data_IF_878478173679
#
_entry.id   IF_878478173679
#
_cell.length_a   1.000
_cell.length_b   1.000
_cell.length_c   1.000
_cell.angle_alpha   90.00
_cell.angle_beta   90.00
_cell.angle_gamma   90.00
#
_symmetry.space_group_name_H-M   'P 1'
#
loop_
_entity.id
_entity.type
_entity.pdbx_description
1 polymer ?
#
# COMPACT_ATOMS: atom_id res chain seq x y z
N UNK A 1 -16.49 6.73 -10.24
CA UNK A 1 -16.91 7.34 -10.85
C UNK A 1 -15.54 8.33 -11.60
N UNK A 2 -14.46 8.27 -10.98
CA UNK A 2 -13.27 8.87 -11.69
C UNK A 2 -12.64 8.46 -12.85
N UNK A 3 -12.50 7.42 -12.72
CA UNK A 3 -11.97 6.27 -13.66
C UNK A 3 -13.25 6.97 -15.44
N UNK A 4 -14.12 6.85 -14.66
CA UNK A 4 -15.50 7.06 -15.91
C UNK A 4 -15.16 8.67 -16.62
N UNK A 5 -15.29 10.01 -15.17
CA UNK A 5 -15.11 10.84 -15.62
C UNK A 5 -13.84 11.25 -16.24
N UNK A 6 -12.66 10.68 -16.21
CA UNK A 6 -11.68 10.78 -17.21
C UNK A 6 -11.81 10.46 -18.24
N UNK A 7 -12.66 9.00 -18.45
CA UNK A 7 -12.84 8.14 -19.70
C UNK A 7 -11.49 6.70 -19.83
N UNK A 8 -10.81 6.92 -19.32
CA UNK A 8 -9.68 6.36 -18.87
C UNK A 8 -9.03 6.02 -17.15
N UNK A 9 -8.63 4.23 -17.10
CA UNK A 9 -8.31 4.02 -15.79
C UNK A 9 -8.69 2.86 -15.70
N UNK A 10 -8.42 2.41 -14.54
CA UNK A 10 -8.40 0.76 -14.03
C UNK A 10 -9.70 0.71 -12.72
N UNK A 11 -10.52 -0.22 -12.92
CA UNK A 11 -11.91 0.75 -12.01
C UNK A 11 -12.08 -0.60 -10.92
N UNK A 12 -11.79 -2.33 -11.98
CA UNK A 12 -12.29 -3.15 -11.74
C UNK A 12 -10.94 -3.80 -9.88
N UNK A 13 -9.78 -3.52 -10.01
CA UNK A 13 -8.92 -3.86 -8.78
C UNK A 13 -9.84 -2.39 -7.41
N UNK A 14 -9.59 -1.28 -7.94
CA UNK A 14 -10.38 -0.82 -6.69
C UNK A 14 -11.41 -1.34 -5.67
N UNK A 15 -12.52 -1.69 -6.97
CA UNK A 15 -13.59 -1.99 -6.58
C UNK A 15 -13.60 -3.26 -5.55
N UNK A 16 -12.83 -4.59 -6.30
CA UNK A 16 -12.66 -5.56 -5.44
C UNK A 16 -11.94 -6.08 -4.21
N UNK A 17 -10.87 -5.08 -4.25
CA UNK A 17 -10.13 -4.45 -3.26
C UNK A 17 -10.49 -3.73 -2.18
N UNK A 18 -11.90 -3.02 -1.99
CA UNK A 18 -11.76 -2.17 -1.00
C UNK A 18 -12.36 -2.65 0.33
N UNK A 19 -12.55 -3.96 0.03
CA UNK A 19 -12.89 -4.26 1.82
C UNK A 19 -11.73 -4.45 2.21
N UNK A 20 -10.78 -5.27 1.74
CA UNK A 20 -9.07 -5.11 2.33
C UNK A 20 -8.68 -4.05 2.65
N UNK A 21 -8.24 -2.65 2.04
CA UNK A 21 -8.28 -1.58 1.95
C UNK A 21 -9.23 -1.07 3.08
N UNK A 22 -9.96 -1.02 3.18
CA UNK A 22 -10.87 -0.44 4.64
C UNK A 22 -11.01 -0.98 5.57
N UNK A 23 -10.58 -2.68 6.06
CA UNK A 23 -10.20 -3.23 7.17
C UNK A 23 -8.74 -2.64 7.61
N UNK A 24 -7.48 -2.93 6.29
CA UNK A 24 -6.68 -1.91 6.74
C UNK A 24 -6.23 -1.17 7.45
N UNK A 25 -7.01 0.69 6.76
CA UNK A 25 -6.84 1.42 6.83
C UNK A 25 -7.51 2.29 8.47
N UNK A 26 -8.63 1.27 8.18
CA UNK A 26 -9.86 1.82 9.50
C UNK A 26 -9.74 1.14 10.81
N UNK A 27 -8.51 -0.01 10.77
CA UNK A 27 -8.48 -0.95 11.80
C UNK A 27 -6.71 -0.85 12.65
N UNK A 28 -5.77 -1.03 11.13
CA UNK A 28 -4.53 -1.47 11.73
C UNK A 28 -3.53 -0.77 11.50
N UNK A 29 -3.62 -0.07 10.01
CA UNK A 29 -2.27 1.37 9.51
C UNK A 29 -2.20 2.34 10.77
N UNK A 30 -1.03 2.46 11.24
CA UNK A 30 -0.66 3.43 12.11
C UNK A 30 -0.61 4.30 10.96
N UNK A 31 -0.86 5.35 10.94
CA UNK A 31 -0.53 6.83 9.84
C UNK A 31 -1.31 8.17 10.67
N UNK A 32 -0.85 9.19 10.57
CA UNK A 32 -1.33 10.83 10.85
C UNK A 32 -1.49 11.34 9.37
N UNK A 33 -2.53 11.89 8.71
CA UNK A 33 -2.28 12.62 7.78
C UNK A 33 -2.18 13.86 7.94
N UNK A 34 -2.27 14.37 9.41
CA UNK A 34 -2.05 16.21 9.15
C UNK A 34 -0.13 15.71 9.46
N UNK A 35 0.37 14.91 9.77
CA UNK A 35 1.70 13.79 9.84
C UNK A 35 2.18 13.52 8.96
N UNK A 36 2.30 13.72 7.28
CA UNK A 36 2.35 12.42 6.66
C UNK A 36 3.53 11.82 5.98
N UNK A 37 4.38 12.55 6.64
CA UNK A 37 6.21 12.10 6.70
C UNK A 37 6.55 11.35 8.07
N UNK A 38 5.89 11.19 9.42
CA UNK A 38 6.05 10.89 10.76
C UNK A 38 6.68 9.23 10.44
N UNK A 39 7.91 9.35 10.83
CA UNK A 39 9.25 8.41 10.35
C UNK A 39 8.38 7.20 11.08
N UNK A 40 8.08 7.07 12.15
CA UNK A 40 8.12 5.47 12.68
C UNK A 40 6.18 5.72 12.07
N UNK A 41 5.40 5.84 11.06
CA UNK A 41 4.12 5.60 10.58
C UNK A 41 4.35 4.10 9.50
N UNK A 42 3.56 3.62 9.53
CA UNK A 42 3.49 2.21 8.97
C UNK A 42 3.29 2.96 7.06
N UNK A 43 4.43 2.37 6.49
CA UNK A 43 3.98 2.52 5.06
C UNK A 43 3.12 1.25 4.48
N UNK A 44 2.18 1.76 3.17
CA UNK A 44 1.26 1.03 2.87
C UNK A 44 1.63 1.15 1.02
N UNK A 45 1.83 0.32 0.60
CA UNK A 45 2.77 0.10 -0.92
C UNK A 45 1.44 -0.87 -1.83
N UNK A 46 0.90 0.50 -2.73
CA UNK A 46 0.19 -0.43 -3.91
C UNK A 46 1.04 -0.97 -5.34
N UNK A 47 1.38 -2.01 -4.91
CA UNK A 47 2.45 -2.64 -5.89
C UNK A 47 1.55 -3.16 -7.19
N UNK A 48 0.11 -3.20 -7.13
CA UNK A 48 -1.13 -3.10 -8.22
C UNK A 48 -0.97 -1.47 -8.41
N UNK A 49 0.05 -1.18 -9.40
CA UNK A 49 -0.50 0.41 -9.36
C UNK A 49 -1.52 1.13 -10.19
N UNK A 50 -1.62 -0.11 -11.03
CA UNK A 50 -2.50 0.79 -12.10
C UNK A 50 -4.53 0.60 -11.09
N UNK A 51 -4.45 -0.09 -10.08
CA UNK A 51 -5.64 0.48 -9.25
C UNK A 51 -5.45 1.61 -8.29
N UNK A 52 -4.66 2.63 -9.07
CA UNK A 52 -4.24 4.46 -7.98
C UNK A 52 -5.40 4.56 -7.43
N UNK A 53 -6.86 4.61 -8.57
CA UNK A 53 -8.09 5.26 -7.45
C UNK A 53 -8.43 5.15 -6.28
N UNK A 54 -7.87 3.52 -5.85
CA UNK A 54 -7.90 2.82 -4.52
C UNK A 54 -7.55 3.66 -3.60
N UNK A 55 -6.09 3.68 -3.85
CA UNK A 55 -5.60 5.09 -3.09
C UNK A 55 -5.54 6.16 -2.48
N UNK A 56 -5.76 6.95 -3.86
CA UNK A 56 -6.31 8.19 -3.98
C UNK A 56 -7.59 8.59 -3.38
N UNK A 57 -8.48 7.62 -3.75
CA UNK A 57 -9.68 7.50 -2.59
C UNK A 57 -9.91 7.31 -1.09
N UNK A 58 -8.59 6.39 -0.67
CA UNK A 58 -8.29 6.33 1.00
C UNK A 58 -7.55 7.65 1.13
N UNK A 59 -6.78 8.32 0.65
CA UNK A 59 -6.51 9.46 1.06
C UNK A 59 -6.97 10.61 1.31
N UNK A 60 -8.10 10.83 0.49
CA UNK A 60 -9.04 11.74 0.22
C UNK A 60 -10.04 11.16 1.49
N UNK A 61 -10.90 9.93 1.66
CA UNK A 61 -11.18 10.15 2.75
C UNK A 61 -10.56 10.05 3.96
N UNK A 62 -9.09 9.87 4.29
CA UNK A 62 -8.58 9.87 5.58
C UNK A 62 -8.25 11.10 6.21
N UNK A 63 -8.34 11.84 4.85
CA UNK A 63 -8.57 13.72 5.15
C UNK A 63 -6.63 14.16 4.89
N UNK A 64 -6.03 13.37 4.37
CA UNK A 64 -5.07 13.68 3.45
C UNK A 64 -5.14 15.54 2.79
N UNK A 65 -4.89 16.29 3.22
CA UNK A 65 -4.93 17.92 2.91
C UNK A 65 -4.48 17.87 1.16
N UNK A 66 -3.70 17.19 0.41
CA UNK A 66 -3.16 17.31 -0.54
C UNK A 66 -3.83 16.39 -1.81
N UNK A 67 -4.72 15.88 -1.26
CA UNK A 67 -5.85 14.67 -1.41
C UNK A 67 -7.26 15.12 -2.01
N UNK A 68 -7.89 16.53 -2.21
CA UNK A 68 -9.04 16.63 -1.88
C UNK A 68 -10.09 15.95 -3.51
N UNK A 69 -10.88 16.20 -3.30
CA UNK A 69 -12.71 16.13 -4.32
C UNK A 69 -11.93 16.42 -5.14
N UNK A 70 -11.54 17.43 -5.74
CA UNK A 70 -10.95 18.38 -7.01
C UNK A 70 -9.47 17.54 -7.58
N UNK A 71 -8.82 16.84 -6.56
CA UNK A 71 -7.97 16.44 -7.31
C UNK A 71 -8.66 14.97 -7.78
N UNK A 72 -9.59 14.29 -7.39
CA UNK A 72 -10.45 12.91 -7.99
C UNK A 72 -10.79 13.03 -8.98
N UNK A 73 -11.91 14.72 -9.18
CA UNK A 73 -12.32 14.63 -10.19
C UNK A 73 -11.58 14.59 -11.70
N UNK A 74 -10.39 15.41 -11.24
CA UNK A 74 -9.66 15.48 -12.30
C UNK A 74 -8.25 14.45 -12.29
N UNK A 75 -9.07 13.37 -11.95
CA UNK A 75 -7.92 12.00 -12.27
C UNK A 75 -7.11 11.60 -13.76
N UNK A 76 -6.31 11.60 -13.99
CA UNK A 76 -4.96 11.56 -15.26
C UNK A 76 -5.35 12.59 -15.92
N UNK A 77 -5.84 13.52 -15.39
CA UNK A 77 -5.41 15.01 -16.21
C UNK A 77 -3.96 15.78 -15.56
N UNK A 78 -3.68 16.65 -16.58
CA UNK A 78 -2.11 17.06 -16.36
C UNK A 78 -2.12 18.07 -15.06
N UNK A 79 -1.46 18.38 -14.57
CA UNK A 79 -1.35 18.75 -13.37
C UNK A 79 -2.39 18.74 -12.14
N UNK A 80 -2.87 17.62 -11.74
CA UNK A 80 -2.85 16.98 -10.73
C UNK A 80 -2.47 15.68 -9.87
N UNK A 81 -2.45 15.40 -8.77
CA UNK A 81 -1.76 14.84 -7.61
C UNK A 81 -2.11 13.32 -8.32
N UNK A 82 -3.61 12.96 -8.99
CA UNK A 82 -3.99 11.37 -9.33
C UNK A 82 -3.54 11.06 -10.67
N UNK A 83 -2.18 11.13 -10.64
CA UNK A 83 -1.76 10.55 -12.01
C UNK A 83 -2.53 8.65 -12.22
N UNK A 84 -2.04 8.45 -13.71
CA UNK A 84 -2.80 7.51 -13.74
C UNK A 84 -2.06 5.91 -12.76
N UNK A 85 -1.17 6.07 -12.01
CA UNK A 85 -0.36 5.03 -11.56
C UNK A 85 0.44 6.14 -10.46
N UNK A 86 0.13 5.56 -9.37
CA UNK A 86 1.08 6.34 -7.85
C UNK A 86 2.86 7.11 -8.22
N UNK A 87 2.77 8.12 -8.14
CA UNK A 87 3.74 8.76 -8.18
C UNK A 87 4.70 8.99 -6.84
N UNK A 88 5.64 9.12 -6.61
CA UNK A 88 6.23 9.54 -5.30
C UNK A 88 6.55 10.89 -5.30
N UNK A 89 6.04 11.52 -4.45
CA UNK A 89 6.20 13.35 -4.48
C UNK A 89 4.91 13.62 -5.36
N UNK A 90 3.90 13.55 -5.91
CA UNK A 90 2.64 13.95 -6.32
C UNK A 90 1.86 14.14 -5.34
N UNK A 91 1.56 13.50 -4.70
CA UNK A 91 1.04 13.88 -3.24
C UNK A 91 1.38 12.88 -2.04
N UNK A 92 1.47 13.55 -0.70
CA UNK A 92 1.23 12.80 0.42
C UNK A 92 1.02 11.63 0.79
N UNK A 93 1.40 10.51 1.70
CA UNK A 93 0.76 9.54 1.66
C UNK A 93 1.32 8.09 0.96
N UNK A 94 1.38 8.95 -0.60
CA UNK A 94 2.12 7.63 -1.68
C UNK A 94 3.69 7.48 -1.65
N UNK A 95 3.93 6.15 -1.18
CA UNK A 95 5.26 5.62 -0.43
C UNK A 95 5.87 5.77 -1.71
N UNK A 96 5.78 5.15 -2.71
CA UNK A 96 6.58 4.46 -3.62
C UNK A 96 5.71 4.59 -4.83
N UNK A 97 6.74 5.36 -6.14
CA UNK A 97 6.47 5.03 -7.69
C UNK A 97 6.05 3.84 -7.88
N UNK A 98 4.59 3.56 -8.47
CA UNK A 98 4.39 2.28 -8.85
C UNK A 98 3.69 2.50 -10.25
N UNK A 99 3.70 0.96 -10.95
CA UNK A 99 2.88 0.59 -12.28
C UNK A 99 3.82 -0.08 -12.93
N UNK A 100 4.66 -0.07 -13.17
CA UNK A 100 5.61 -1.61 -13.56
C UNK A 100 5.25 -2.47 -12.53
N UNK A 101 4.30 -3.07 -13.07
CA UNK A 101 4.48 -4.50 -11.73
C UNK A 101 5.48 -5.05 -11.49
N UNK A 102 5.33 -5.69 -10.04
CA UNK A 102 6.44 -6.10 -9.46
C UNK A 102 7.28 -5.16 -8.53
N UNK A 103 7.43 -4.26 -8.72
CA UNK A 103 8.59 -3.05 -8.40
C UNK A 103 7.91 -2.59 -6.52
N UNK A 104 6.68 -2.23 -7.19
CA UNK A 104 6.45 -2.08 -5.71
C UNK A 104 6.23 -3.38 -4.36
N UNK A 105 6.18 -4.13 -4.87
CA UNK A 105 6.84 -5.72 -4.23
C UNK A 105 7.93 -5.57 -3.31
N UNK A 106 9.02 -5.39 -4.36
CA UNK A 106 10.36 -5.33 -4.36
C UNK A 106 10.89 -3.98 -2.94
N UNK A 107 9.89 -2.73 -3.47
CA UNK A 107 10.52 -1.77 -2.96
C UNK A 107 9.90 -1.76 -1.30
N UNK A 108 8.54 -1.98 -1.45
CA UNK A 108 8.36 -2.78 0.16
C UNK A 108 9.28 -3.62 1.09
N UNK A 109 9.71 -4.69 0.20
CA UNK A 109 10.82 -5.38 0.87
C UNK A 109 11.65 -4.74 1.47
N UNK A 110 12.46 -3.73 0.14
CA UNK A 110 13.38 -2.83 0.94
C UNK A 110 13.69 -1.64 1.92
N UNK A 111 11.88 -1.62 1.68
CA UNK A 111 11.33 -0.42 3.70
C UNK A 111 11.63 -1.19 5.04
N UNK A 112 11.45 -2.64 4.24
CA UNK A 112 11.08 -3.50 5.65
C UNK A 112 12.48 -4.14 6.10
N UNK A 113 13.46 -3.96 4.79
CA UNK A 113 14.85 -4.35 5.37
C UNK A 113 15.21 -2.46 6.45
N UNK A 114 14.86 -1.73 5.99
CA UNK A 114 15.03 -0.01 6.16
C UNK A 114 14.51 -0.14 7.88
N UNK A 115 13.24 -0.53 7.53
CA UNK A 115 12.83 -0.88 9.39
C UNK A 115 14.01 -1.45 10.48
N UNK A 116 14.26 -2.85 9.92
CA UNK A 116 14.79 -3.47 10.88
C UNK A 116 16.53 -2.62 11.28
N UNK A 117 16.47 -2.23 10.20
CA UNK A 117 17.93 -2.27 10.34
C UNK A 117 17.84 -0.94 11.04
N UNK A 118 16.78 0.03 11.35
CA UNK A 118 16.89 1.35 11.90
C UNK A 118 16.53 0.58 13.12
N UNK A 119 15.51 0.23 13.26
CA UNK A 119 15.28 -0.62 14.91
C UNK A 119 16.43 -0.99 15.27
N UNK A 120 17.33 -2.16 14.82
CA UNK A 120 18.42 -2.60 15.56
C UNK A 120 19.27 -1.75 15.84
N UNK A 121 19.46 -0.24 15.09
CA UNK A 121 20.51 0.75 15.51
C UNK A 121 20.13 1.29 16.59
N UNK A 122 18.50 2.07 16.60
CA UNK A 122 17.96 3.27 17.83
C UNK A 122 16.88 3.07 18.19
N UNK A 123 16.77 0.94 18.82
CA UNK A 123 15.53 0.75 19.34
C UNK A 123 14.15 0.72 18.68
N UNK A 124 13.53 -0.43 19.35
CA UNK A 124 12.24 -0.69 18.84
C UNK A 124 10.99 0.89 19.25
N UNK A 125 11.41 0.97 20.20
CA UNK A 125 10.70 2.19 21.25
C UNK A 125 10.61 3.61 19.90
N UNK A 126 11.34 3.78 19.11
CA UNK A 126 11.44 4.54 17.83
C UNK A 126 11.42 4.13 16.19
N UNK A 127 11.01 2.62 16.56
CA UNK A 127 11.43 2.39 14.98
C UNK A 127 10.11 1.16 14.83
N UNK A 128 9.03 0.88 14.71
CA UNK A 128 8.44 0.05 15.17
C UNK A 128 7.09 -0.11 14.05
N UNK A 129 7.28 0.00 12.77
CA UNK A 129 6.28 0.06 11.46
C UNK A 129 6.53 -1.03 11.00
N UNK A 130 5.02 -1.24 10.46
CA UNK A 130 4.97 -2.41 9.50
C UNK A 130 4.78 -1.72 7.92
N UNK A 131 5.30 -2.81 7.02
CA UNK A 131 5.18 -2.62 5.81
C UNK A 131 4.11 -3.18 5.29
N UNK A 132 2.84 -2.70 4.81
CA UNK A 132 2.22 -3.32 4.31
C UNK A 132 2.48 -3.07 2.57
N UNK A 133 1.62 -3.80 2.13
CA UNK A 133 1.62 -4.27 0.43
C UNK A 133 0.29 -4.50 -0.29
N UNK A 134 -0.76 -3.84 -1.45
CA UNK A 134 -1.58 -4.52 -2.14
C UNK A 134 -0.77 -4.97 -3.20
N UNK A 135 -1.09 -6.02 -3.35
CA UNK A 135 -0.05 -6.86 -4.71
C UNK A 135 -1.57 -7.73 -5.31
N UNK A 136 -1.34 -7.23 -7.07
CA UNK A 136 -2.33 -8.56 -7.77
C UNK A 136 -1.62 -9.68 -8.35
N UNK A 137 -2.48 -10.52 -9.08
CA UNK A 137 -1.63 -11.45 -10.03
C UNK A 137 -0.29 -11.37 -10.79
N UNK A 138 -0.53 -10.85 -11.50
CA UNK A 138 0.66 -9.74 -12.19
C UNK A 138 1.22 -8.93 -11.43
N UNK A 139 1.76 -8.43 -10.39
CA UNK A 139 2.65 -8.69 -9.74
C UNK A 139 3.67 -10.02 -9.22
N UNK A 140 2.39 -10.69 -8.79
CA UNK A 140 3.41 -11.94 -8.20
C UNK A 140 3.85 -12.77 -9.54
N UNK A 141 3.70 -12.78 -10.79
CA UNK A 141 4.01 -13.11 -11.73
C UNK A 141 5.33 -12.30 -11.79
N UNK A 142 5.99 -11.60 -11.80
CA UNK A 142 7.19 -10.92 -12.42
C UNK A 142 8.50 -11.33 -11.55
N UNK A 143 9.24 -11.63 -12.17
CA UNK A 143 10.69 -12.07 -12.10
C UNK A 143 11.07 -11.39 -10.31
N UNK A 144 11.35 -10.13 -10.45
CA UNK A 144 11.59 -9.46 -9.34
C UNK A 144 10.84 -9.90 -7.96
N UNK A 145 9.82 -9.73 -8.23
CA UNK A 145 9.08 -10.45 -6.88
C UNK A 145 9.41 -11.84 -6.19
N UNK A 146 9.98 -12.44 -7.13
CA UNK A 146 10.09 -14.00 -6.78
C UNK A 146 11.36 -13.73 -6.04
N UNK A 147 12.45 -12.92 -6.60
CA UNK A 147 13.78 -12.82 -6.11
C UNK A 147 13.83 -11.81 -4.51
N UNK A 148 12.76 -11.25 -4.64
CA UNK A 148 12.30 -10.17 -3.49
C UNK A 148 11.87 -11.01 -2.19
N UNK A 149 10.55 -11.98 -2.60
CA UNK A 149 10.46 -12.54 -1.53
C UNK A 149 11.09 -13.58 -0.99
N UNK A 150 11.63 -14.44 -2.02
CA UNK A 150 12.81 -14.88 -1.43
C UNK A 150 13.60 -14.85 -0.47
N UNK A 151 14.56 -13.31 -0.61
CA UNK A 151 15.25 -12.47 0.40
C UNK A 151 14.11 -12.05 1.34
N UNK A 152 12.91 -11.55 1.21
CA UNK A 152 12.39 -11.18 2.74
C UNK A 152 12.11 -12.54 3.79
N UNK A 153 11.70 -13.85 3.12
CA UNK A 153 11.57 -15.00 3.67
C UNK A 153 13.03 -15.13 4.48
N UNK A 154 14.16 -15.12 3.88
CA UNK A 154 15.10 -15.75 4.30
C UNK A 154 15.39 -14.90 5.61
N UNK A 155 15.39 -13.61 5.57
CA UNK A 155 15.78 -12.67 6.71
C UNK A 155 14.59 -12.76 7.34
N UNK A 156 13.29 -13.09 7.24
CA UNK A 156 12.64 -13.29 8.33
C UNK A 156 12.00 -11.88 8.25
N UNK A 157 11.40 -11.06 7.31
CA UNK A 157 11.32 -9.94 7.97
C UNK A 157 9.52 -10.04 7.94
N UNK A 158 9.64 -10.14 9.48
CA UNK A 158 8.07 -10.44 10.45
C UNK A 158 7.50 -8.85 10.27
N UNK A 159 7.39 -7.94 9.80
CA UNK A 159 6.74 -6.30 9.64
C UNK A 159 6.60 -6.23 8.38
N UNK A 160 6.46 -7.74 7.28
CA UNK A 160 6.08 -7.23 5.63
C UNK A 160 4.87 -8.15 5.74
N UNK A 161 3.83 -7.39 5.34
CA UNK A 161 2.93 -8.10 4.84
C UNK A 161 2.01 -7.41 3.85
N UNK A 162 1.92 -8.87 2.83
CA UNK A 162 1.32 -8.76 1.85
C UNK A 162 -0.02 -9.44 1.98
N UNK A 163 -1.32 -8.18 1.12
CA UNK A 163 -2.67 -8.36 0.88
C UNK A 163 -2.20 -8.58 -0.86
N UNK A 164 -2.65 -10.18 -0.94
CA UNK A 164 -2.77 -10.34 -2.54
C UNK A 164 -4.07 -10.52 -2.88
N UNK A 165 -4.25 -9.97 -3.85
CA UNK A 165 -5.53 -9.54 -4.17
C UNK A 165 -5.68 -10.98 -5.25
N UNK A 166 -6.34 -12.05 -4.82
CA UNK A 166 -6.44 -13.11 -5.48
C UNK A 166 -7.84 -13.05 -6.40
N UNK A 167 -8.09 -12.50 -7.37
CA UNK A 167 -8.98 -12.24 -7.95
C UNK A 167 -8.94 -13.05 -9.75
N UNK A 168 -7.90 -13.62 -10.09
CA UNK A 168 -7.71 -14.76 -10.99
C UNK A 168 -7.82 -14.11 -12.17
N UNK A 169 -7.60 -12.80 -12.43
CA UNK A 169 -8.06 -11.87 -13.76
C UNK A 169 -6.51 -10.96 -14.37
N UNK A 170 -6.39 -11.44 -15.18
CA UNK A 170 -5.53 -10.15 -15.71
C UNK A 170 -6.32 -9.26 -17.02
N UNK A 171 -5.66 -8.22 -17.69
CA UNK A 171 -6.14 -7.96 -19.03
C UNK A 171 -6.23 -8.54 -19.65
N UNK A 172 -5.83 -9.63 -20.24
CA UNK A 172 -6.58 -10.33 -21.50
C UNK A 172 -7.52 -11.47 -21.07
N UNK A 173 -7.93 -11.35 -20.02
CA UNK A 173 -8.61 -12.52 -19.41
C UNK A 173 -7.95 -13.13 -18.18
N UNK A 174 -8.41 -14.54 -17.62
CA UNK A 174 -8.01 -15.79 -16.85
C UNK A 174 -6.05 -15.64 -16.45
N UNK A 175 -6.32 -15.56 -15.51
CA UNK A 175 -4.48 -15.70 -15.18
C UNK A 175 -4.01 -17.15 -15.30
N UNK A 176 -5.17 -18.17 -15.86
CA UNK A 176 -5.00 -19.58 -16.28
C UNK A 176 -4.21 -19.33 -17.61
N UNK A 177 -4.06 -18.37 -18.55
CA UNK A 177 -3.53 -17.83 -19.54
C UNK A 177 -2.27 -18.13 -19.68
N UNK A 178 -1.57 -17.00 -18.77
CA UNK A 178 -0.30 -17.11 -18.72
C UNK A 178 0.28 -17.96 -17.21
N UNK A 179 -0.01 -18.24 -16.61
CA UNK A 179 0.62 -18.91 -14.78
C UNK A 179 -0.22 -19.88 -14.25
N UNK A 180 0.47 -21.09 -13.90
CA UNK A 180 -0.57 -22.32 -13.67
C UNK A 180 -0.04 -22.66 -12.22
N UNK A 181 0.93 -21.62 -11.75
CA UNK A 181 1.86 -21.67 -10.37
C UNK A 181 0.83 -21.42 -9.35
N UNK A 182 1.12 -22.02 -8.19
CA UNK A 182 0.14 -22.06 -6.73
C UNK A 182 1.20 -20.90 -6.13
N UNK A 183 0.68 -19.40 -6.00
CA UNK A 183 1.23 -18.40 -5.13
C UNK A 183 1.77 -18.57 -3.91
N UNK A 184 0.56 -19.32 -3.33
CA UNK A 184 0.74 -19.89 -2.00
C UNK A 184 1.56 -20.45 -1.27
N UNK A 185 1.85 -21.66 -2.17
CA UNK A 185 2.89 -22.79 -1.94
C UNK A 185 4.51 -22.42 -2.36
N UNK A 186 4.31 -21.09 -3.58
CA UNK A 186 5.76 -20.51 -3.74
C UNK A 186 6.09 -20.03 -2.51
N UNK A 187 5.22 -18.90 -2.04
CA UNK A 187 5.86 -17.96 -0.87
C UNK A 187 6.07 -18.66 0.35
N UNK A 188 4.86 -19.80 0.46
CA UNK A 188 5.51 -20.96 1.94
C UNK A 188 7.28 -21.34 1.27
N UNK A 189 7.51 -21.58 0.45
CA UNK A 189 8.59 -22.34 0.35
C UNK A 189 9.38 -21.21 -0.01
N UNK A 190 9.35 -20.35 0.06
CA UNK A 190 10.43 -18.87 0.25
C UNK A 190 10.44 -18.85 2.28
N UNK A 191 9.32 -19.52 2.85
CA UNK A 191 9.34 -19.22 4.38
C UNK A 191 8.47 -18.13 5.24
N UNK A 192 7.48 -17.95 4.38
CA UNK A 192 6.27 -16.90 4.56
C UNK A 192 5.31 -17.39 5.46
N UNK A 193 4.46 -17.04 6.36
CA UNK A 193 3.46 -17.56 6.54
C UNK A 193 2.41 -16.86 5.80
N UNK A 194 1.47 -17.99 5.33
CA UNK A 194 0.48 -17.86 3.92
C UNK A 194 -0.47 -18.52 4.85
N UNK A 195 -1.94 -17.71 4.31
CA UNK A 195 -3.33 -17.74 4.74
C UNK A 195 -4.26 -17.50 3.59
N UNK A 196 -5.42 -17.98 3.18
CA UNK A 196 -6.49 -17.77 2.44
C UNK A 196 -7.26 -17.46 2.80
N UNK A 197 -8.07 -16.52 2.66
CA UNK A 197 -9.25 -15.87 3.40
C UNK A 197 -10.20 -15.12 2.27
N UNK A 198 -11.07 -15.23 2.42
CA UNK A 198 -12.69 -14.29 1.45
C UNK A 198 -12.39 -13.00 1.44
N UNK A 199 -11.82 -12.53 0.15
CA UNK A 199 -11.42 -11.22 0.51
C UNK A 199 -12.50 -10.02 0.45
N UNK A 200 -14.26 -10.26 0.68
CA UNK A 200 -15.24 -9.81 1.15
C UNK A 200 -15.89 -10.29 2.57
N UNK A 201 -15.01 -10.56 3.35
CA UNK A 201 -15.34 -10.98 4.79
C UNK A 201 -14.28 -10.11 5.75
N UNK A 202 -15.09 -8.96 5.73
CA UNK A 202 -14.27 -8.16 6.58
C UNK A 202 -13.50 -8.79 8.12
N UNK A 203 -14.37 -9.46 8.71
CA UNK A 203 -13.83 -10.52 10.03
C UNK A 203 -12.88 -11.31 9.51
N UNK A 204 -13.30 -11.97 8.53
CA UNK A 204 -11.90 -12.62 8.42
C UNK A 204 -10.70 -12.13 7.86
N UNK A 205 -10.64 -10.81 7.06
CA UNK A 205 -9.34 -10.14 6.72
C UNK A 205 -9.10 -9.50 7.73
N UNK A 206 -9.35 -9.03 9.00
CA UNK A 206 -9.21 -8.10 10.58
C UNK A 206 -8.31 -9.71 11.07
N UNK A 207 -9.04 -10.84 11.39
CA UNK A 207 -8.04 -11.75 12.44
C UNK A 207 -6.98 -12.42 11.22
N UNK A 208 -7.04 -12.29 10.20
CA UNK A 208 -5.52 -13.13 9.59
C UNK A 208 -4.66 -11.30 9.45
N UNK A 209 -5.16 -10.43 9.43
CA UNK A 209 -4.01 -9.37 9.28
C UNK A 209 -3.55 -9.33 11.59
N UNK A 210 -4.37 -9.02 12.13
CA UNK A 210 -3.73 -9.56 13.12
C UNK A 210 -3.20 -10.90 13.87
N UNK A 211 -3.34 -11.84 13.29
CA UNK A 211 -1.91 -12.60 13.05
C UNK A 211 -1.04 -12.79 12.72
N UNK A 212 -1.10 -11.91 11.39
CA UNK A 212 0.17 -11.51 10.53
C UNK A 212 0.99 -10.94 11.39
N UNK A 213 0.57 -9.98 11.92
CA UNK A 213 1.21 -8.63 12.69
C UNK A 213 2.08 -9.68 14.03
N UNK A 214 1.59 -10.70 14.48
CA UNK A 214 2.56 -11.45 15.44
C UNK A 214 3.38 -12.56 14.88
N UNK A 215 3.38 -12.46 13.14
CA UNK A 215 3.79 -13.47 12.70
C UNK A 215 6.14 -13.00 12.81
N UNK A 216 6.82 -13.77 13.23
CA UNK A 216 8.04 -13.80 13.25
C UNK A 216 8.85 -13.84 11.64
N UNK A 217 7.97 -14.21 10.21
CA UNK A 217 8.34 -14.24 9.47
C UNK A 217 7.29 -13.07 8.28
N UNK A 218 7.80 -12.93 7.28
CA UNK A 218 6.99 -12.12 6.35
C UNK A 218 5.53 -13.03 6.07
N UNK A 219 4.43 -12.14 5.67
CA UNK A 219 3.14 -12.76 5.88
C UNK A 219 2.74 -12.65 4.25
N UNK A 220 2.07 -13.68 3.82
CA UNK A 220 1.06 -13.37 2.66
C UNK A 220 -0.06 -13.80 3.21
N UNK A 221 -1.50 -12.56 2.81
CA UNK A 221 -2.60 -12.81 3.26
C UNK A 221 -3.29 -12.97 1.60
N UNK A 222 -3.41 -14.14 1.01
CA UNK A 222 -4.04 -14.21 -0.33
C UNK A 222 -5.71 -14.19 -0.32
N UNK A 223 -6.16 -12.84 -0.29
CA UNK A 223 -7.29 -12.69 -0.33
C UNK A 223 -8.13 -13.04 -1.22
N UNK A 224 -9.20 -13.73 -1.87
CA UNK A 224 -9.73 -14.48 -2.48
C UNK A 224 -11.08 -13.03 -3.00
N UNK A 225 -10.92 -12.53 -3.98
CA UNK A 225 -12.30 -11.42 -4.27
C UNK A 225 -12.63 -11.59 -5.59
N UNK A 226 -13.30 -10.37 -5.99
CA UNK A 226 -14.13 -10.61 -7.18
C UNK A 226 -13.42 -9.23 -8.18
N UNK A 227 -12.60 -8.88 -9.11
CA UNK A 227 -12.58 -7.98 -9.58
C UNK A 227 -13.99 -7.00 -10.17
N UNK A 228 -13.98 -5.79 -9.79
CA UNK A 228 -15.14 -5.32 -10.28
C UNK A 228 -16.14 -5.64 -9.39
N UNK A 229 -15.89 -5.76 -7.98
CA UNK A 229 -17.15 -5.86 -7.08
C UNK A 229 -18.14 -5.25 -7.02
N UNK A 230 -19.79 -5.73 -7.11
CA UNK A 230 -20.81 -4.80 -7.17
C UNK A 230 -21.21 -4.61 -8.61
N UNK A 231 -20.19 -4.73 -9.49
CA UNK A 231 -20.55 -4.35 -10.81
C UNK A 231 -21.57 -5.50 -11.64
N UNK A 232 -22.85 -4.87 -11.87
CA UNK A 232 -23.91 -5.95 -12.56
C UNK A 232 -23.37 -7.40 -13.16
N UNK A 233 -22.83 -6.58 -14.67
CA UNK A 233 -22.75 -7.53 -15.56
C UNK A 233 -20.61 -7.68 -16.03
N UNK A 234 -19.99 -7.00 -15.36
CA UNK A 234 -18.60 -6.75 -15.73
C UNK A 234 -17.95 -7.40 -14.51
N UNK A 235 -18.03 -7.92 -13.42
CA UNK A 235 -17.75 -8.47 -12.15
C UNK A 235 -17.50 -9.57 -12.54
N UNK A 236 -15.81 -9.86 -12.12
CA UNK A 236 -15.09 -11.45 -12.42
C UNK A 236 -14.41 -11.86 -13.68
N UNK A 237 -14.80 -10.45 -14.68
CA UNK A 237 -14.19 -10.61 -15.58
C UNK A 237 -13.48 -9.29 -16.11
N UNK A 238 -12.29 -9.84 -17.20
CA UNK A 238 -11.24 -8.41 -18.05
C UNK A 238 -11.95 -7.20 -18.26
N UNK A 239 -13.26 -7.48 -18.79
CA UNK A 239 -14.13 -6.33 -18.98
C UNK A 239 -13.88 -5.18 -18.31
N UNK A 240 -14.17 -5.62 -16.72
CA UNK A 240 -13.70 -4.39 -15.64
C UNK A 240 -12.50 -4.21 -15.13
N UNK A 241 -11.44 -4.69 -15.88
CA UNK A 241 -9.95 -4.49 -15.63
C UNK A 241 -9.20 -3.13 -15.70
N UNK A 242 -9.26 -2.55 -16.95
CA UNK A 242 -8.37 -1.88 -17.70
C UNK A 242 -8.84 -0.43 -18.49
N UNK A 243 -10.75 -0.23 -18.34
CA UNK A 243 -11.40 0.24 -19.39
C UNK A 243 -12.80 1.09 -18.39
N UNK A 244 -13.27 1.99 -18.31
CA UNK A 244 -14.35 2.76 -17.51
C UNK A 244 -15.76 1.24 -17.91
N UNK A 245 -15.95 1.74 -16.60
CA UNK A 245 -17.42 0.61 -16.30
C UNK A 245 -18.44 1.16 -17.35
N UNK A 246 -18.94 2.53 -18.21
CA UNK A 246 -19.90 2.61 -18.55
C UNK A 246 -21.04 3.11 -17.68
N UNK A 247 -21.69 4.11 -18.00
CA UNK A 247 -22.77 4.96 -18.00
C UNK A 247 -24.32 4.00 -16.87
N UNK A 248 -24.42 3.16 -17.90
CA UNK A 248 -25.45 2.46 -17.44
C UNK A 248 -24.86 1.15 -16.44
N UNK A 249 -23.49 0.43 -16.49
CA UNK A 249 -23.27 -0.13 -15.98
C UNK A 249 -22.86 0.32 -14.19
N UNK A 250 -22.18 1.49 -14.19
CA UNK A 250 -22.23 2.21 -12.93
C UNK A 250 -23.57 2.53 -12.07
N UNK A 251 -24.93 3.05 -13.06
CA UNK A 251 -25.87 3.11 -12.26
C UNK A 251 -26.13 2.00 -11.90
N UNK A 252 -26.14 0.68 -12.45
CA UNK A 252 -26.39 -0.57 -12.18
C UNK A 252 -26.11 -1.25 -11.13
N UNK A 253 -24.09 -0.73 -10.50
CA UNK A 253 -23.48 -0.85 -9.66
C UNK A 253 -23.98 -0.11 -8.69
N UNK A 254 -24.26 1.24 -8.38
CA UNK A 254 -25.21 2.12 -7.39
C UNK A 254 -26.37 1.35 -6.85
N UNK A 255 -27.08 1.29 -7.87
CA UNK A 255 -28.69 0.64 -7.35
C UNK A 255 -28.20 -1.11 -6.53
N UNK A 256 -27.36 -2.25 -7.20
CA UNK A 256 -26.83 -3.01 -6.18
C UNK A 256 -26.44 -3.42 -5.03
N UNK A 257 -25.12 -2.20 -4.69
CA UNK A 257 -24.42 -1.88 -3.79
C UNK A 257 -25.62 -0.37 -2.73
N UNK A 258 -26.72 -0.52 -2.84
CA UNK A 258 -27.40 0.83 -2.42
C UNK A 258 -27.29 2.03 -1.99
N UNK A 259 -26.31 2.41 -2.71
CA UNK A 259 -25.98 3.29 -3.00
C UNK A 259 -26.43 4.32 -3.74
N UNK A 260 -27.03 5.48 -2.89
CA UNK A 260 -28.11 6.69 -3.27
C UNK A 260 -27.38 8.07 -3.90
N UNK A 261 -26.63 7.86 -3.69
CA UNK A 261 -25.46 9.21 -3.85
C UNK A 261 -25.24 9.56 -5.45
N UNK A 262 -25.53 10.95 -5.74
CA UNK A 262 -24.40 11.29 -7.00
C UNK A 262 -22.96 10.39 -7.32
N UNK A 263 -22.63 10.94 -8.73
CA UNK A 263 -20.93 10.63 -8.57
C UNK A 263 -20.33 12.06 -7.54
N UNK A 264 -19.52 11.62 -7.09
CA UNK A 264 -18.47 12.35 -5.67
C UNK A 264 -19.08 13.01 -5.15
N UNK A 265 -20.09 12.38 -4.61
CA UNK A 265 -21.11 13.14 -3.16
C UNK A 265 -20.79 11.49 -2.40
N UNK A 266 -20.38 12.31 -1.22
CA UNK A 266 -20.26 11.34 -0.15
C UNK A 266 -21.40 11.71 1.22
N UNK A 267 -21.82 10.67 1.86
CA UNK A 267 -22.68 11.06 3.33
C UNK A 267 -21.65 11.58 4.09
N UNK A 268 -22.02 12.85 5.04
CA UNK A 268 -21.12 13.18 6.17
C UNK A 268 -20.67 12.44 6.87
N UNK A 269 -22.00 11.35 7.31
CA UNK A 269 -21.33 10.07 8.06
C UNK A 269 -20.09 9.00 8.13
N UNK A 270 -20.16 8.98 6.52
CA UNK A 270 -18.96 8.35 5.79
C UNK A 270 -18.32 8.72 6.21
N UNK A 271 -17.67 10.05 5.69
CA UNK A 271 -16.61 11.06 5.71
C UNK A 271 -16.29 11.39 7.22
N UNK A 272 -16.87 11.22 8.48
CA UNK A 272 -16.60 11.78 9.97
C UNK A 272 -16.65 10.44 9.62
N UNK A 273 -16.24 9.13 9.52
CA UNK A 273 -16.08 7.63 10.08
C UNK A 273 -14.77 7.76 9.19
N UNK A 274 -14.16 8.00 8.32
CA UNK A 274 -13.29 7.72 7.74
C UNK A 274 -11.94 9.17 8.20
N UNK A 275 -12.74 9.92 8.66
CA UNK A 275 -11.86 10.94 9.58
C UNK A 275 -11.37 10.73 10.91
N UNK A 276 -12.21 10.05 11.57
CA UNK A 276 -12.20 9.07 12.81
C UNK A 276 -10.81 8.11 12.46
N UNK A 277 -11.18 7.09 11.48
CA UNK A 277 -9.59 6.48 11.24
C UNK A 277 -8.75 6.96 11.04
N UNK A 278 -8.72 8.35 10.60
CA UNK A 278 -7.15 9.08 9.85
C UNK A 278 -6.31 9.95 11.55
N UNK A 279 -7.30 10.17 12.04
CA UNK A 279 -6.68 10.91 13.14
C UNK A 279 -6.39 9.74 14.45
N UNK A 280 -6.75 8.44 13.68
CA UNK A 280 -6.16 7.35 14.97
C UNK A 280 -4.96 7.16 15.68
N UNK A 281 -4.15 7.69 14.60
CA UNK A 281 -2.29 7.27 14.76
C UNK A 281 -2.04 8.74 15.46
N UNK A 282 -2.84 9.60 15.72
CA UNK A 282 -2.17 11.35 16.20
C UNK A 282 -1.44 10.89 17.54
N UNK A 283 -2.43 10.23 18.41
CA UNK A 283 -2.23 10.29 19.96
C UNK A 283 -0.04 8.86 19.59
N UNK A 284 -0.02 7.78 18.75
CA UNK A 284 0.62 7.59 18.83
C UNK A 284 2.28 8.07 18.22
N UNK A 285 1.63 9.15 17.19
CA UNK A 285 2.48 10.29 16.63
C UNK A 285 2.92 10.85 17.77
N UNK A 286 2.25 11.59 18.48
CA UNK A 286 2.06 12.01 19.33
C UNK A 286 3.50 11.49 20.73
N UNK A 287 3.06 10.20 21.18
CA UNK A 287 4.25 9.74 22.26
C UNK A 287 5.09 9.43 21.79
N UNK A 288 6.15 8.82 19.83
CA UNK A 288 6.50 8.81 19.51
C UNK A 288 7.85 10.46 19.46
N UNK A 289 6.94 11.43 18.95
CA UNK A 289 7.64 12.62 18.79
C UNK A 289 7.93 12.75 20.33
N UNK A 290 7.45 12.50 21.62
CA UNK A 290 8.37 12.62 23.20
C UNK A 290 9.07 11.97 23.14
N UNK A 291 8.98 10.44 23.22
CA UNK A 291 10.71 9.72 23.10
C UNK A 291 11.75 9.61 22.27
N UNK A 292 11.51 10.73 21.08
CA UNK A 292 12.14 10.93 20.19
C UNK A 292 13.35 12.32 20.85
N UNK A 293 12.19 13.41 21.46
CA UNK A 293 12.71 14.09 22.32
C UNK A 293 13.36 14.14 23.74
N UNK A 294 13.26 13.18 24.21
CA UNK A 294 13.95 12.49 25.28
C UNK A 294 15.26 11.84 25.16
N UNK A 295 15.37 11.09 24.02
CA UNK A 295 16.36 10.98 23.51
C UNK A 295 17.82 11.41 24.03
N UNK A 296 18.95 11.28 24.34
CA UNK A 296 20.08 11.70 24.29
C UNK A 296 20.37 12.52 23.06
N UNK A 297 21.11 13.84 23.12
CA UNK A 297 21.35 14.74 21.67
C UNK A 297 22.35 14.19 20.39
N UNK A 298 23.10 13.17 20.71
CA UNK A 298 24.04 12.40 19.59
C UNK A 298 23.43 11.60 19.51
N UNK A 299 22.44 10.68 19.88
CA UNK A 299 21.35 9.32 19.39
C UNK A 299 20.65 10.09 18.49
N UNK A 300 20.04 11.06 18.91
CA UNK A 300 18.80 12.00 18.09
C UNK A 300 19.47 12.54 16.95
N UNK A 301 20.49 13.20 17.00
CA UNK A 301 21.29 13.49 15.79
C UNK A 301 21.54 12.65 14.66
N UNK A 302 22.09 11.55 15.37
CA UNK A 302 22.34 10.31 14.37
C UNK A 302 21.12 10.02 13.98
N UNK A 303 20.10 9.87 14.43
CA UNK A 303 18.85 9.55 13.96
C UNK A 303 18.39 10.38 12.64
N UNK A 304 18.09 11.31 12.78
CA UNK A 304 18.02 12.24 12.26
C UNK A 304 18.60 12.64 11.14
N UNK A 305 20.05 12.27 10.93
CA UNK A 305 20.87 12.30 10.18
C UNK A 305 20.42 10.86 9.51
N UNK A 306 20.49 10.05 9.79
CA UNK A 306 20.34 8.39 8.76
C UNK A 306 18.68 8.79 8.22
N UNK A 307 17.55 9.59 8.75
CA UNK A 307 16.43 9.57 8.11
C UNK A 307 16.36 10.61 7.12
N UNK A 308 17.50 11.75 6.87
CA UNK A 308 17.48 12.62 5.75
C UNK A 308 18.55 12.20 4.80
N UNK A 309 18.97 10.95 4.90
CA UNK A 309 19.82 10.02 4.19
C UNK A 309 21.58 10.94 4.04
N UNK A 310 22.04 11.95 5.30
CA UNK A 310 22.89 12.82 5.23
C UNK A 310 24.26 11.48 5.42
N UNK A 311 25.45 11.91 4.69
CA UNK A 311 26.72 11.16 4.59
C UNK A 311 27.22 11.36 5.76
N UNK A 312 27.96 10.61 6.71
CA UNK A 312 28.93 10.75 8.14
C UNK A 312 29.75 12.36 7.61
N UNK A 313 29.96 12.76 8.60
CA UNK A 313 31.37 13.81 8.82
C UNK A 313 32.41 13.13 8.48
N UNK A 314 33.63 13.68 7.45
CA UNK A 314 35.00 13.33 7.02
C UNK A 314 34.84 11.88 6.16
N UNK A 315 33.30 11.34 5.49
CA UNK A 315 33.58 10.09 4.49
C UNK A 315 34.03 10.58 3.73
N UNK A 316 34.28 11.95 2.84
CA UNK A 316 34.79 12.48 2.17
C UNK A 316 36.31 12.77 2.05
N UNK A 317 36.99 12.91 3.47
CA UNK A 317 38.31 12.67 4.05
C UNK A 317 38.77 11.53 3.89
N UNK A 318 38.04 10.72 4.52
CA UNK A 318 38.22 9.30 4.28
C UNK A 318 38.67 8.73 3.65
N UNK A 319 37.76 8.59 2.20
CA UNK A 319 37.45 8.35 0.90
C UNK A 319 38.72 8.55 0.21
N UNK A 320 39.22 9.81 0.52
CA UNK A 320 40.28 10.66 -0.39
C UNK A 320 41.73 10.04 0.64
N UNK A 321 41.69 9.94 1.95
CA UNK A 321 42.52 9.14 1.98
C UNK A 321 43.12 7.61 1.81
N UNK A 322 41.86 6.81 1.68
CA UNK A 322 41.75 5.18 1.19
C UNK A 322 42.22 5.70 -0.39
N UNK A 323 42.24 6.16 -0.97
CA UNK A 323 42.47 6.82 -1.97
C UNK A 323 44.19 6.46 -2.56
N UNK A 324 44.74 7.17 -1.76
CA UNK A 324 46.31 7.18 -1.58
C UNK A 324 46.52 6.51 -1.14
N UNK A 325 46.42 6.16 -0.35
CA UNK A 325 46.68 4.51 -0.08
C UNK A 325 46.49 2.92 -1.07
N UNK A 326 46.13 3.29 -2.09
CA UNK A 326 46.13 2.27 -3.08
C UNK A 326 46.59 3.10 -4.49
N UNK A 327 47.29 4.02 -4.07
CA UNK A 327 48.14 4.80 -5.38
C UNK A 327 49.73 4.26 -4.68
#
# INVERSE_FOLDING_TARGET
DAVQAANSGHPGMPMGAADMATVLFAQFLKFDPNQPRWPDRDRFVLSAGHGSMLLYSILHLTGYEDMDMGQLRNFRRLGSHTAGHPEFGAATGIETTTGPLGQGLATAVGMAIAERMLASRFGDELVDHYTYVLAGDGCLMEGISHEAASFAGHLRLGKLIVLFDDNKISIDGGTCLSVSDDQCARFAAYGWDVVRVDGHDPVKLEAAIAEARLADRPSLIAARTVIGHGAPTKAGSSSAHGAPLGDDEITAAREKLNWPHPPFELPNNVVAAWHEAGARGCAARDAWAARLEAMDADNRGAFNRALAGDLPAGIIDAMADYRKELA
#
